data_IF_541224061905
#
_entry.id   IF_541224061905
#
_cell.length_a   1.000
_cell.length_b   1.000
_cell.length_c   1.000
_cell.angle_alpha   90.00
_cell.angle_beta   90.00
_cell.angle_gamma   90.00
#
_symmetry.space_group_name_H-M   'P 1'
#
loop_
_entity.id
_entity.type
_entity.pdbx_description
1 polymer ?
#
# COMPACT_ATOMS: atom_id res chain seq x y z
N UNK A 1 26.92 -9.21 10.64
CA UNK A 1 26.78 -7.83 10.62
C UNK A 1 26.22 -8.02 10.10
N UNK A 2 25.03 -6.78 9.81
CA UNK A 2 24.84 -5.74 8.96
C UNK A 2 23.28 -5.02 9.63
N UNK A 3 23.72 -3.89 10.45
CA UNK A 3 22.93 -2.70 11.32
C UNK A 3 22.95 -1.93 10.37
N UNK A 4 23.73 -1.69 8.69
CA UNK A 4 24.02 -0.27 8.46
C UNK A 4 22.96 0.11 7.52
N UNK A 5 21.84 -0.27 7.37
CA UNK A 5 20.65 0.04 6.67
C UNK A 5 19.60 0.65 6.68
N UNK A 6 19.38 0.78 8.54
CA UNK A 6 17.98 1.26 8.88
C UNK A 6 18.88 3.09 9.03
N UNK A 7 20.23 2.82 9.41
CA UNK A 7 21.05 4.48 9.68
C UNK A 7 20.79 4.65 8.24
N UNK A 8 20.71 4.31 6.93
CA UNK A 8 20.50 5.44 5.87
C UNK A 8 19.62 5.81 5.81
N UNK A 9 18.05 5.47 5.70
CA UNK A 9 17.05 6.09 5.89
C UNK A 9 16.81 7.03 6.87
N UNK A 10 17.55 6.88 7.98
CA UNK A 10 17.79 7.70 9.22
C UNK A 10 18.18 9.02 8.70
N UNK A 11 19.56 8.99 8.22
CA UNK A 11 20.67 10.02 7.72
C UNK A 11 19.71 10.94 6.45
N UNK A 12 18.85 10.39 6.12
CA UNK A 12 17.79 11.25 4.93
C UNK A 12 17.11 11.90 5.16
N UNK A 13 16.52 11.49 6.38
CA UNK A 13 15.49 12.55 7.57
C UNK A 13 16.01 13.54 7.80
N UNK A 14 16.94 13.04 8.41
CA UNK A 14 17.82 14.33 9.37
C UNK A 14 17.98 15.60 8.46
N UNK A 15 18.37 15.91 7.27
CA UNK A 15 18.57 16.52 6.22
C UNK A 15 17.66 17.37 6.06
N UNK A 16 16.76 17.28 6.77
CA UNK A 16 15.11 17.94 5.97
C UNK A 16 14.09 18.66 6.81
N UNK A 17 15.44 19.24 7.92
CA UNK A 17 14.37 20.02 9.26
C UNK A 17 14.03 20.91 8.72
N UNK A 18 12.66 21.79 8.66
CA UNK A 18 12.01 23.26 8.16
C UNK A 18 12.89 23.70 9.19
N UNK A 19 13.49 24.92 9.30
CA UNK A 19 13.67 26.02 10.36
C UNK A 19 11.96 26.84 10.78
N UNK A 20 11.59 27.43 12.37
CA UNK A 20 11.15 27.81 12.48
C UNK A 20 10.52 28.94 12.17
N UNK A 21 9.33 29.90 12.26
CA UNK A 21 8.47 30.07 13.06
C UNK A 21 7.29 30.18 12.60
N UNK A 22 6.09 31.23 13.54
CA UNK A 22 5.52 30.74 14.56
C UNK A 22 3.56 30.62 14.57
N UNK A 23 3.36 30.74 16.16
CA UNK A 23 1.74 30.57 16.34
C UNK A 23 1.04 31.66 16.02
N UNK A 24 -0.08 31.37 15.78
CA UNK A 24 -1.33 32.06 15.60
C UNK A 24 -2.73 31.92 15.53
N UNK A 25 -3.33 31.45 17.07
CA UNK A 25 -4.44 31.98 17.86
C UNK A 25 -5.59 31.95 16.77
N UNK A 26 -6.75 31.87 18.25
CA UNK A 26 -7.65 31.18 17.70
C UNK A 26 -8.93 32.07 17.37
N UNK A 27 -10.08 31.98 16.56
CA UNK A 27 -11.15 32.87 17.00
C UNK A 27 -12.45 31.93 16.45
N UNK A 28 -13.16 31.73 17.89
CA UNK A 28 -14.79 31.35 17.70
C UNK A 28 -15.56 32.12 16.77
N UNK A 29 -16.40 31.68 16.29
CA UNK A 29 -17.79 32.73 16.18
C UNK A 29 -19.21 31.88 16.09
N UNK A 30 -19.61 31.69 17.08
CA UNK A 30 -21.17 31.04 16.84
C UNK A 30 -22.21 33.03 16.76
N UNK A 31 -23.47 32.59 16.15
CA UNK A 31 -24.51 32.97 15.48
C UNK A 31 -25.64 32.07 15.43
N UNK A 32 -26.60 31.49 16.16
CA UNK A 32 -27.89 32.91 16.97
C UNK A 32 -28.91 33.10 15.82
N UNK A 33 -29.99 31.95 15.52
CA UNK A 33 -31.53 32.31 15.58
C UNK A 33 -31.95 33.13 14.81
N UNK A 34 -33.31 32.96 14.48
CA UNK A 34 -34.77 33.64 14.47
C UNK A 34 -35.40 32.91 13.10
N UNK A 35 -36.47 31.66 13.12
CA UNK A 35 -37.59 31.72 14.03
C UNK A 35 -38.87 32.32 13.05
N UNK A 36 -40.06 31.41 12.71
CA UNK A 36 -41.31 32.15 12.59
C UNK A 36 -41.69 31.28 11.42
N UNK A 37 -42.94 31.04 10.59
CA UNK A 37 -44.33 30.60 11.37
C UNK A 37 -44.97 30.40 10.72
N UNK A 38 -46.00 29.34 11.73
CA UNK A 38 -47.47 29.33 11.22
C UNK A 38 -47.92 27.78 10.11
N UNK A 39 -48.80 27.33 10.25
CA UNK A 39 -50.06 27.06 11.02
C UNK A 39 -50.69 25.37 10.89
N UNK A 40 -51.58 25.26 11.80
CA UNK A 40 -52.30 24.25 11.43
C UNK A 40 -53.07 23.56 10.59
N UNK A 41 -53.05 22.47 9.95
CA UNK A 41 -54.85 22.45 9.81
C UNK A 41 -54.95 20.27 9.75
N UNK A 42 -56.02 20.04 10.15
CA UNK A 42 -56.32 18.68 10.20
C UNK A 42 -57.27 17.98 9.37
N UNK A 43 -56.60 17.39 8.59
CA UNK A 43 -57.67 16.78 7.81
C UNK A 43 -56.61 15.50 7.14
N UNK A 44 -57.11 13.97 8.05
CA UNK A 44 -56.73 12.98 7.85
C UNK A 44 -57.20 12.63 6.15
N UNK A 45 -56.72 11.62 5.39
CA UNK A 45 -57.98 10.47 4.80
C UNK A 45 -56.75 9.06 5.34
N UNK A 46 -57.46 7.91 5.27
CA UNK A 46 -57.34 6.82 5.01
C UNK A 46 -56.02 6.03 4.43
N UNK A 47 -55.50 5.10 4.85
CA UNK A 47 -54.27 4.70 3.77
C UNK A 47 -55.30 3.35 3.44
N UNK A 48 -54.15 3.21 1.80
CA UNK A 48 -55.10 1.89 1.41
C UNK A 48 -53.68 1.16 1.57
N UNK A 49 -53.68 0.14 2.23
CA UNK A 49 -52.80 -1.25 1.88
C UNK A 49 -52.53 -1.46 0.09
N UNK A 50 -51.45 -0.93 0.09
CA UNK A 50 -51.11 -1.63 -1.14
C UNK A 50 -49.90 -2.89 -0.61
N UNK A 51 -50.64 -4.40 -1.39
CA UNK A 51 -49.58 -5.77 -0.92
C UNK A 51 -48.18 -5.56 -2.30
N UNK A 52 -46.99 -5.31 -1.05
CA UNK A 52 -45.94 -5.80 -2.16
C UNK A 52 -45.85 -7.00 -2.57
N UNK A 53 -45.49 -7.04 -3.72
CA UNK A 53 -45.07 -8.30 -4.41
C UNK A 53 -43.55 -8.80 -3.65
N UNK A 54 -43.63 -10.23 -3.03
CA UNK A 54 -42.27 -10.02 -2.85
C UNK A 54 -41.75 -10.85 -4.35
N UNK A 55 -40.37 -10.37 -4.90
CA UNK A 55 -39.74 -10.81 -5.17
C UNK A 55 -38.32 -10.42 -4.53
N UNK A 56 -37.78 -12.00 -4.59
CA UNK A 56 -36.54 -12.51 -4.26
C UNK A 56 -35.51 -12.01 -5.12
N UNK A 57 -34.35 -11.72 -4.17
CA UNK A 57 -33.12 -11.64 -5.23
C UNK A 57 -32.73 -12.78 -4.69
N UNK A 58 -32.24 -13.84 -5.99
CA UNK A 58 -31.66 -14.68 -5.30
C UNK A 58 -30.58 -15.23 -5.03
N UNK A 59 -29.97 -15.92 -4.50
CA UNK A 59 -28.43 -15.34 -3.21
C UNK A 59 -27.21 -15.23 -4.55
N UNK A 60 -26.91 -14.03 -3.95
CA UNK A 60 -25.10 -13.88 -4.06
C UNK A 60 -24.20 -14.99 -3.55
N UNK A 61 -24.83 -16.11 -3.20
CA UNK A 61 -23.90 -17.01 -2.62
C UNK A 61 -22.41 -16.37 -3.11
N UNK A 62 -21.77 -16.01 -2.36
CA UNK A 62 -20.05 -15.95 -2.21
C UNK A 62 -19.60 -16.88 -1.96
N UNK A 63 -19.03 -17.75 -3.10
CA UNK A 63 -18.41 -19.01 -3.25
C UNK A 63 -17.29 -18.73 -2.67
N UNK A 64 -17.66 -18.74 -0.87
CA UNK A 64 -15.93 -18.39 -0.19
C UNK A 64 -15.41 -19.57 -0.63
N UNK A 65 -14.26 -19.09 -1.63
CA UNK A 65 -13.17 -20.50 -2.06
C UNK A 65 -12.32 -20.66 -1.10
N UNK A 66 -12.66 -21.92 0.03
CA UNK A 66 -11.77 -22.51 0.47
C UNK A 66 -9.98 -22.16 0.62
N UNK A 67 -9.83 -21.81 1.49
CA UNK A 67 -8.30 -21.62 1.01
C UNK A 67 -7.50 -22.93 0.86
N UNK A 68 -6.94 -22.95 -0.13
CA UNK A 68 -5.86 -23.89 -0.49
C UNK A 68 -5.37 -24.79 0.12
N UNK A 69 -5.03 -25.57 0.44
CA UNK A 69 -4.12 -27.13 1.96
C UNK A 69 -3.04 -25.96 1.89
N UNK A 70 -2.57 -25.65 0.70
CA UNK A 70 -0.98 -24.30 0.78
C UNK A 70 -1.14 -23.16 1.51
N UNK A 71 -2.28 -22.33 0.98
CA UNK A 71 -2.32 -21.09 1.70
C UNK A 71 -3.21 -21.01 3.29
N UNK A 72 -3.73 -22.74 3.92
CA UNK A 72 -3.59 -22.96 5.12
C UNK A 72 -1.94 -23.40 5.65
N UNK A 73 -1.84 -23.54 5.13
CA UNK A 73 -0.51 -24.30 6.30
C UNK A 73 0.54 -22.58 6.28
N UNK A 74 0.77 -22.06 5.23
CA UNK A 74 1.07 -20.97 5.17
C UNK A 74 0.91 -19.85 6.41
N UNK A 75 -0.72 -19.63 6.43
CA UNK A 75 -0.99 -18.90 7.59
C UNK A 75 -0.58 -19.63 8.66
N UNK A 76 -0.88 -20.78 8.97
CA UNK A 76 -0.19 -21.26 10.37
C UNK A 76 1.30 -21.23 10.62
N UNK A 77 2.11 -21.24 9.51
CA UNK A 77 3.46 -20.97 9.60
C UNK A 77 3.80 -19.65 9.81
N UNK A 78 3.14 -18.52 8.86
CA UNK A 78 2.88 -17.24 9.63
C UNK A 78 2.87 -16.87 11.30
N UNK A 79 1.65 -17.29 11.47
CA UNK A 79 1.17 -17.54 13.08
C UNK A 79 2.60 -17.92 14.12
N UNK A 80 2.92 -18.96 13.55
CA UNK A 80 3.78 -19.39 14.36
C UNK A 80 5.44 -18.23 14.68
N UNK A 81 5.47 -17.68 13.65
CA UNK A 81 6.82 -17.15 13.77
C UNK A 81 6.91 -15.81 15.17
N UNK A 82 6.12 -15.88 15.61
CA UNK A 82 6.13 -15.12 16.58
C UNK A 82 6.96 -13.59 16.63
N UNK A 83 7.04 -12.78 17.78
CA UNK A 83 6.52 -11.39 18.53
C UNK A 83 8.23 -11.05 18.30
N UNK A 84 9.12 -11.98 18.52
CA UNK A 84 10.55 -11.70 19.19
C UNK A 84 11.20 -11.42 17.94
N UNK A 85 11.18 -11.72 16.64
CA UNK A 85 12.18 -10.99 15.40
C UNK A 85 11.70 -9.92 15.07
N UNK A 86 12.70 -9.09 14.62
CA UNK A 86 12.56 -7.68 14.54
C UNK A 86 11.70 -7.76 12.76
N UNK A 87 11.10 -7.33 13.11
CA UNK A 87 9.93 -6.93 11.73
C UNK A 87 10.31 -7.06 10.26
N UNK A 88 11.80 -6.57 10.19
CA UNK A 88 12.66 -6.25 8.79
C UNK A 88 13.16 -8.31 8.82
N UNK A 89 13.35 -9.01 9.27
CA UNK A 89 14.21 -10.03 9.42
C UNK A 89 13.08 -10.88 8.96
N UNK A 90 11.54 -10.96 9.26
CA UNK A 90 10.41 -11.98 9.00
C UNK A 90 10.13 -10.86 7.65
N UNK A 91 10.30 -9.75 7.23
CA UNK A 91 9.75 -9.09 6.15
C UNK A 91 10.88 -9.74 4.78
N UNK A 92 12.18 -9.83 5.21
CA UNK A 92 13.32 -10.03 4.24
C UNK A 92 13.17 -11.35 3.57
N UNK A 93 12.63 -12.49 4.91
CA UNK A 93 12.34 -14.00 4.66
C UNK A 93 11.68 -13.87 4.14
N UNK A 94 10.44 -13.60 4.23
CA UNK A 94 9.33 -13.72 3.41
C UNK A 94 9.23 -13.05 2.05
N UNK A 95 10.09 -11.93 1.68
CA UNK A 95 10.63 -11.42 0.45
C UNK A 95 11.82 -12.20 0.14
N UNK A 96 12.47 -13.32 0.21
CA UNK A 96 13.37 -14.00 -0.36
C UNK A 96 12.58 -14.91 -0.63
N UNK A 97 11.83 -16.08 0.31
CA UNK A 97 10.52 -17.21 -0.44
C UNK A 97 9.93 -16.66 -1.73
N UNK A 98 9.81 -15.42 -1.24
CA UNK A 98 8.23 -14.84 -2.32
C UNK A 98 9.35 -14.49 -3.56
N UNK A 99 10.37 -13.96 -3.94
CA UNK A 99 11.25 -14.24 -4.78
C UNK A 99 11.65 -15.45 -6.00
N UNK A 100 11.95 -16.53 -5.07
CA UNK A 100 12.18 -18.04 -5.06
C UNK A 100 11.09 -18.41 -5.66
N UNK A 101 10.03 -18.25 -5.11
CA UNK A 101 8.80 -19.07 -5.24
C UNK A 101 8.20 -18.87 -6.91
N UNK A 102 8.37 -17.81 -7.21
CA UNK A 102 8.48 -16.79 -8.20
C UNK A 102 8.76 -17.10 -9.94
N UNK A 103 10.32 -17.50 -9.45
CA UNK A 103 11.88 -17.44 -10.16
C UNK A 103 12.19 -15.96 -10.25
N UNK A 104 12.05 -14.94 -9.20
CA UNK A 104 12.06 -13.31 -9.56
C UNK A 104 13.66 -13.29 -9.44
N UNK A 105 14.07 -11.86 -10.42
CA UNK A 105 15.23 -11.22 -10.21
C UNK A 105 15.93 -11.01 -8.93
N UNK A 106 14.65 -10.41 -8.30
CA UNK A 106 15.02 -10.22 -6.64
C UNK A 106 13.25 -9.53 -6.30
N UNK A 107 13.52 -8.88 -5.00
CA UNK A 107 12.72 -8.17 -4.62
C UNK A 107 12.47 -7.00 -3.63
N UNK A 108 11.92 -6.25 -3.53
CA UNK A 108 11.62 -5.00 -2.49
C UNK A 108 10.40 -4.72 -1.65
N UNK A 109 10.61 -4.62 -0.21
CA UNK A 109 9.15 -4.44 0.76
C UNK A 109 9.34 -2.69 1.16
N UNK A 110 8.35 -2.26 0.91
CA UNK A 110 8.17 -0.69 1.20
C UNK A 110 7.00 -0.77 2.26
N UNK A 111 7.65 0.20 3.32
CA UNK A 111 6.32 0.41 4.62
C UNK A 111 6.14 1.89 4.92
N UNK A 112 4.69 2.67 5.25
CA UNK A 112 4.80 3.95 5.47
C UNK A 112 5.45 3.88 6.54
N UNK A 113 6.08 5.34 6.55
CA UNK A 113 7.37 5.87 7.45
C UNK A 113 5.99 6.16 8.82
N UNK A 114 6.83 6.59 10.19
CA UNK A 114 5.97 6.44 11.74
C UNK A 114 5.24 8.53 11.63
N UNK A 115 6.17 9.30 10.23
CA UNK A 115 5.51 10.60 10.78
C UNK A 115 5.16 11.40 9.61
N UNK A 116 5.12 11.26 8.41
CA UNK A 116 4.86 11.93 7.12
C UNK A 116 3.94 10.57 6.77
N UNK A 117 2.83 11.73 5.91
CA UNK A 117 1.40 10.60 5.33
C UNK A 117 1.66 11.24 3.62
N UNK A 118 2.10 9.80 2.94
CA UNK A 118 2.29 9.87 1.70
C UNK A 118 3.87 9.90 1.14
N UNK A 119 4.26 8.76 1.63
CA UNK A 119 5.41 8.24 1.53
C UNK A 119 5.78 6.85 1.75
N UNK A 120 6.34 5.71 1.27
CA UNK A 120 6.81 4.68 1.35
C UNK A 120 8.08 4.53 1.43
N UNK A 121 8.76 3.64 2.19
CA UNK A 121 9.79 3.37 2.29
C UNK A 121 10.45 2.40 2.08
N UNK A 122 11.53 2.48 1.10
CA UNK A 122 12.30 0.73 1.20
C UNK A 122 12.82 0.46 2.48
N UNK A 123 12.42 -0.62 3.07
CA UNK A 123 12.63 -1.35 4.59
C UNK A 123 13.56 -2.87 4.24
N UNK A 124 12.86 -3.68 2.91
CA UNK A 124 13.92 -4.72 2.55
C UNK A 124 14.04 -4.63 1.46
N UNK A 125 15.45 -5.34 0.87
CA UNK A 125 15.63 -6.03 -0.57
C UNK A 125 16.41 -7.18 -0.53
N UNK A 126 16.27 -7.62 -1.75
CA UNK A 126 16.84 -9.14 -1.66
C UNK A 126 17.13 -9.26 -3.19
N UNK A 127 18.24 -10.17 -3.48
CA UNK A 127 18.51 -10.85 -5.00
C UNK A 127 18.77 -8.79 -5.86
N UNK A 128 18.68 -7.96 -6.00
CA UNK A 128 18.91 -6.70 -6.56
C UNK A 128 19.80 -6.06 -5.99
N UNK A 129 20.61 -5.86 -6.98
CA UNK A 129 22.13 -4.62 -6.54
C UNK A 129 21.34 -3.00 -6.58
N UNK A 130 22.57 -2.44 -5.71
CA UNK A 130 22.09 -0.85 -5.46
C UNK A 130 21.51 -0.15 -6.38
N UNK A 131 22.54 -0.31 -7.71
CA UNK A 131 22.02 1.02 -8.41
C UNK A 131 20.65 0.47 -9.23
N UNK A 132 20.04 -1.01 -9.05
CA UNK A 132 18.32 -0.54 -8.78
C UNK A 132 18.05 -0.47 -7.43
N UNK A 133 17.86 -0.79 -6.77
CA UNK A 133 17.37 -0.45 -5.64
C UNK A 133 16.81 1.24 -4.98
N UNK A 134 18.35 1.89 -5.24
CA UNK A 134 18.62 3.04 -5.26
C UNK A 134 17.37 3.93 -5.90
N UNK A 135 16.76 3.84 -6.64
CA UNK A 135 16.09 4.97 -7.16
C UNK A 135 14.40 4.24 -6.51
N UNK A 136 14.44 3.20 -5.65
CA UNK A 136 12.91 3.38 -4.99
C UNK A 136 13.28 3.15 -3.13
N UNK A 137 14.32 3.96 -2.83
CA UNK A 137 14.30 3.95 -1.55
C UNK A 137 13.46 4.49 -1.19
N UNK A 138 12.34 5.68 -1.48
CA UNK A 138 11.46 6.62 -1.14
C UNK A 138 10.39 6.61 -2.11
N UNK A 139 9.31 6.37 -2.23
CA UNK A 139 8.31 6.45 -3.45
C UNK A 139 7.31 7.04 -2.50
N UNK A 140 6.13 7.99 -3.10
CA UNK A 140 4.88 8.06 -2.87
C UNK A 140 4.07 7.41 -2.70
N UNK A 141 3.06 7.09 -2.05
CA UNK A 141 2.24 6.13 -1.34
C UNK A 141 0.95 6.64 -2.66
N UNK A 142 0.78 7.84 -3.14
CA UNK A 142 -0.22 8.09 -4.39
C UNK A 142 0.21 8.35 -5.73
N UNK A 143 1.39 7.22 -5.80
CA UNK A 143 2.49 7.22 -6.62
C UNK A 143 1.59 6.20 -8.05
N UNK A 144 2.58 5.90 -9.09
CA UNK A 144 1.95 5.22 -9.78
C UNK A 144 2.46 3.83 -10.06
N UNK A 145 3.44 3.61 -9.48
CA UNK A 145 4.78 2.65 -9.59
C UNK A 145 3.91 1.22 -8.60
N UNK A 146 4.09 0.53 -8.80
CA UNK A 146 3.40 -1.06 -8.46
C UNK A 146 3.38 -0.98 -7.48
N UNK A 147 4.28 -1.21 -6.47
CA UNK A 147 3.90 -1.06 -5.06
C UNK A 147 3.30 0.04 -4.03
N UNK A 148 3.31 1.62 -5.02
CA UNK A 148 2.63 2.26 -4.60
C UNK A 148 0.64 2.09 -4.54
N UNK A 149 0.79 1.45 -5.93
CA UNK A 149 -0.38 1.10 -6.35
C UNK A 149 -1.05 0.21 -5.34
N UNK A 150 -0.06 -0.41 -4.83
CA UNK A 150 -0.51 -2.18 -4.47
C UNK A 150 -0.95 -1.79 -2.84
N UNK A 151 -0.21 -0.99 -2.31
CA UNK A 151 -0.38 -0.28 -0.84
C UNK A 151 -1.72 0.85 -1.12
N UNK A 152 -1.71 1.25 -2.01
CA UNK A 152 -2.91 2.23 -1.84
C UNK A 152 -4.27 1.90 -2.01
N UNK A 153 -4.37 0.80 -2.88
CA UNK A 153 -5.79 -0.11 -3.52
C UNK A 153 -6.20 -1.03 -3.00
N UNK A 154 -4.99 -1.73 -2.10
CA UNK A 154 -5.14 -2.70 -1.41
C UNK A 154 -5.34 -4.56 -2.57
N UNK A 155 -4.76 -4.01 -3.45
CA UNK A 155 -5.06 -4.52 -5.05
C UNK A 155 -3.31 -5.49 -5.26
N UNK A 156 -3.74 -6.50 -5.74
CA UNK A 156 -2.43 -6.98 -6.38
C UNK A 156 -1.75 -6.27 -8.02
N UNK A 157 -0.90 -5.94 -7.67
CA UNK A 157 -0.46 -4.70 -9.13
C UNK A 157 0.57 -5.44 -10.21
N UNK A 158 0.31 -5.69 -11.32
CA UNK A 158 1.12 -6.03 -12.53
C UNK A 158 1.78 -5.13 -13.51
N UNK A 159 2.70 -4.75 -13.70
CA UNK A 159 3.73 -3.60 -14.55
C UNK A 159 4.51 -4.67 -15.80
N UNK A 160 4.25 -4.84 -16.71
CA UNK A 160 5.17 -5.27 -17.46
C UNK A 160 6.41 -4.82 -18.04
N UNK A 161 6.52 -3.46 -18.00
CA UNK A 161 7.84 -2.63 -18.14
C UNK A 161 8.07 -1.64 -16.89
N UNK A 162 9.18 -2.13 -16.48
CA UNK A 162 9.78 -1.21 -15.59
C UNK A 162 10.14 -0.38 -15.47
N UNK A 163 9.59 1.23 -15.13
CA UNK A 163 9.77 2.27 -14.96
C UNK A 163 10.05 3.05 -13.64
N UNK A 164 11.06 4.13 -13.64
CA UNK A 164 11.27 4.98 -12.63
C UNK A 164 10.27 5.11 -11.90
N UNK A 165 10.28 5.20 -10.44
CA UNK A 165 8.87 5.56 -9.91
C UNK A 165 8.66 6.96 -9.71
N UNK A 166 7.82 7.46 -9.51
CA UNK A 166 7.45 8.87 -9.51
C UNK A 166 7.98 9.58 -8.59
N UNK A 167 8.58 11.08 -8.69
CA UNK A 167 9.59 12.03 -7.96
C UNK A 167 8.60 12.25 -7.01
N UNK A 168 9.48 12.50 -5.72
CA UNK A 168 8.92 12.70 -4.09
C UNK A 168 9.88 14.17 -4.03
N UNK A 169 9.24 15.33 -3.45
CA UNK A 169 10.07 16.52 -3.21
C UNK A 169 11.70 16.38 -2.87
N UNK A 170 12.61 17.18 -3.63
CA UNK A 170 13.71 16.89 -3.12
C UNK A 170 14.54 16.39 -3.80
N UNK A 171 13.86 14.86 -4.60
CA UNK A 171 14.69 13.48 -5.04
C UNK A 171 13.42 13.40 -6.37
N UNK A 172 14.37 12.95 -7.74
CA UNK A 172 14.35 12.39 -8.74
C UNK A 172 15.05 10.82 -8.91
N UNK A 173 13.80 10.11 -9.13
CA UNK A 173 14.38 8.87 -9.22
C UNK A 173 14.99 8.53 -10.95
N UNK A 174 14.63 9.10 -11.77
CA UNK A 174 14.96 8.86 -12.93
C UNK A 174 16.46 9.60 -13.22
N UNK A 175 17.12 10.34 -12.59
CA UNK A 175 18.70 10.81 -12.94
C UNK A 175 18.93 9.99 -12.01
N UNK A 176 18.07 8.74 -11.42
CA UNK A 176 19.43 7.66 -10.75
C UNK A 176 19.03 6.34 -11.61
N UNK A 177 17.87 6.35 -12.78
CA UNK A 177 17.78 5.22 -13.34
C UNK A 177 18.40 4.58 -13.89
N UNK A 178 19.03 3.08 -13.57
CA UNK A 178 20.07 2.39 -14.56
C UNK A 178 19.87 2.57 -16.33
N UNK A 179 20.96 3.05 -16.96
CA UNK A 179 20.64 3.44 -18.56
C UNK A 179 20.66 2.54 -19.33
N UNK A 180 21.09 1.36 -18.61
CA UNK A 180 21.06 -0.10 -19.59
C UNK A 180 20.37 -1.30 -19.05
N UNK A 181 18.97 -0.62 -18.57
CA UNK A 181 17.99 -2.45 -18.38
C UNK A 181 17.51 -2.70 -19.81
N UNK A 182 17.42 -3.90 -19.48
CA UNK A 182 16.58 -4.37 -20.62
C UNK A 182 14.87 -4.19 -20.51
N UNK A 183 14.78 -3.82 -22.27
CA UNK A 183 12.81 -3.63 -21.80
C UNK A 183 12.29 -5.12 -21.33
N UNK A 184 10.98 -4.95 -20.87
CA UNK A 184 10.17 -5.99 -20.47
C UNK A 184 10.67 -6.68 -18.95
N UNK A 185 11.50 -5.98 -18.17
CA UNK A 185 11.84 -6.33 -16.62
C UNK A 185 10.18 -6.35 -16.29
N UNK A 186 9.24 -7.60 -16.06
CA UNK A 186 7.77 -6.78 -15.24
C UNK A 186 8.02 -6.93 -13.46
N UNK A 187 7.32 -6.04 -13.48
CA UNK A 187 6.92 -5.80 -11.90
C UNK A 187 5.67 -6.24 -11.08
N UNK A 188 5.70 -7.12 -10.33
CA UNK A 188 4.58 -7.71 -9.63
C UNK A 188 4.66 -7.07 -7.93
N UNK A 189 3.70 -6.67 -7.64
CA UNK A 189 3.38 -6.07 -6.56
C UNK A 189 2.39 -6.26 -5.44
N UNK A 190 1.97 -6.80 -4.33
CA UNK A 190 1.19 -7.17 -4.06
C UNK A 190 1.06 -6.37 -2.68
N UNK A 191 -0.36 -6.30 -1.58
CA UNK A 191 -0.04 -5.72 -0.29
C UNK A 191 0.13 -6.25 0.42
N UNK A 192 0.94 -5.80 1.61
CA UNK A 192 1.35 -6.60 2.87
C UNK A 192 0.15 -6.12 3.58
N UNK A 193 -0.41 -7.60 4.06
CA UNK A 193 -1.26 -7.61 4.78
C UNK A 193 -1.36 -7.26 6.38
N UNK A 194 -2.19 -6.32 6.83
CA UNK A 194 -2.14 -5.37 8.25
C UNK A 194 -3.81 -4.88 8.31
N UNK A 195 -4.08 -4.74 10.00
CA UNK A 195 -4.88 -4.24 10.08
C UNK A 195 -4.95 -2.68 10.22
N UNK A 196 -4.48 -2.17 9.38
CA UNK A 196 -4.76 -0.65 9.44
C UNK A 196 -4.95 -0.26 7.82
N UNK A 197 -5.16 1.08 7.79
CA UNK A 197 -5.51 2.29 6.79
C UNK A 197 -4.64 2.33 6.01
N UNK A 198 -3.12 2.31 6.73
CA UNK A 198 -1.77 2.11 5.91
C UNK A 198 -1.24 1.10 5.53
N UNK A 199 -1.31 0.52 4.88
CA UNK A 199 -0.32 -0.69 4.18
C UNK A 199 0.93 -0.38 3.36
N UNK A 200 1.93 -1.47 3.59
CA UNK A 200 2.78 -1.16 2.74
C UNK A 200 3.01 -2.23 1.39
N UNK A 201 4.12 -2.85 0.82
CA UNK A 201 4.01 -3.29 -0.33
C UNK A 201 5.05 -4.69 -0.66
N UNK A 202 4.96 -5.74 -0.79
CA UNK A 202 6.39 -6.45 -1.14
C UNK A 202 6.09 -6.80 -2.90
N UNK A 203 7.20 -6.43 -3.28
CA UNK A 203 7.38 -6.50 -5.05
C UNK A 203 8.55 -7.30 -5.11
N UNK A 204 7.85 -7.98 -6.49
CA UNK A 204 9.45 -9.01 -7.13
C UNK A 204 9.65 -8.13 -8.16
N UNK A 205 10.63 -8.28 -9.35
CA UNK A 205 10.97 -7.95 -10.60
C UNK A 205 10.93 -9.51 -11.02
N UNK A 206 10.81 -9.26 -12.62
CA UNK A 206 10.83 -10.63 -13.31
C UNK A 206 11.49 -10.40 -14.52
N UNK A 207 12.28 -11.08 -15.06
CA UNK A 207 13.14 -11.42 -16.20
C UNK A 207 12.37 -10.78 -17.47
N UNK A 208 12.33 -10.42 -18.47
CA UNK A 208 12.02 -10.25 -19.99
C UNK A 208 11.34 -11.75 -20.88
N UNK A 209 9.93 -11.74 -20.21
CA UNK A 209 9.52 -12.37 -21.36
C UNK A 209 8.88 -13.98 -20.47
N UNK A 210 8.62 -13.46 -19.08
CA UNK A 210 8.10 -14.06 -18.12
C UNK A 210 6.68 -14.13 -17.52
N UNK A 211 5.84 -13.20 -18.31
CA UNK A 211 4.78 -12.92 -18.34
C UNK A 211 3.69 -14.31 -18.89
N UNK A 212 3.63 -15.07 -18.18
CA UNK A 212 2.51 -16.13 -18.19
C UNK A 212 1.35 -15.59 -18.24
N UNK A 213 0.81 -15.81 -19.74
CA UNK A 213 -0.68 -15.78 -19.74
C UNK A 213 -1.51 -16.13 -18.75
N UNK A 214 -2.76 -15.63 -18.35
CA UNK A 214 -3.20 -16.08 -17.19
C UNK A 214 -5.00 -15.99 -18.46
#
# INVERSE_FOLDING_TARGET
MKWLRIDRCRSASDHMRPSGYPSGERRRQSAVVNTRGGEADNTGPSIPHIPHPLHQPQGLRTKTVRPSKRHRMRMRLLDAVDEDRHNVEVLLTALQQAVAEVQGLGGMGHLPGGGMSGILYLVADSGLPESMTRPWLIIPVRGTAPPSSAALNDTITWQPDLAPPDPVPGRDPAALWPSRLPAGIGHLAVPIPGGGRRRGALSVLFAPGTARNG
#
